data_IF_488584103452
#
_entry.id   IF_488584103452
#
_cell.length_a   1.000
_cell.length_b   1.000
_cell.length_c   1.000
_cell.angle_alpha   90.00
_cell.angle_beta   90.00
_cell.angle_gamma   90.00
#
_symmetry.space_group_name_H-M   'P 1'
#
loop_
_entity.id
_entity.type
_entity.pdbx_description
1 polymer ?
#
# COMPACT_ATOMS: atom_id res chain seq x y z
N UNK A 1 3.39 -17.82 -9.85
CA UNK A 1 4.01 -17.35 -8.65
C UNK A 1 3.52 -15.80 -9.24
N UNK A 2 2.92 -15.07 -8.72
CA UNK A 2 2.71 -13.63 -9.18
C UNK A 2 3.64 -12.49 -8.67
N UNK A 3 4.61 -12.94 -7.87
CA UNK A 3 5.94 -12.52 -7.27
C UNK A 3 6.86 -12.82 -7.47
N UNK A 4 7.91 -12.22 -7.68
CA UNK A 4 9.08 -12.64 -8.83
C UNK A 4 9.19 -13.30 -9.92
N UNK A 5 7.67 -12.98 -10.58
CA UNK A 5 7.35 -13.20 -11.56
C UNK A 5 6.83 -11.96 -12.44
N UNK A 6 5.29 -11.95 -12.33
CA UNK A 6 4.70 -11.30 -12.90
C UNK A 6 4.88 -9.82 -12.26
N UNK A 7 4.86 -9.63 -11.02
CA UNK A 7 5.58 -9.13 -10.26
C UNK A 7 6.81 -8.81 -9.87
N UNK A 8 7.42 -8.05 -10.24
CA UNK A 8 9.30 -8.40 -9.85
C UNK A 8 9.58 -7.71 -8.40
N UNK A 9 10.47 -8.53 -7.55
CA UNK A 9 10.92 -7.70 -6.70
C UNK A 9 11.56 -7.03 -6.90
N UNK A 10 11.91 -6.52 -5.57
CA UNK A 10 12.82 -5.22 -5.72
C UNK A 10 12.26 -3.88 -6.39
N UNK A 11 11.53 -3.90 -6.72
CA UNK A 11 11.34 -2.77 -8.16
C UNK A 11 9.73 -2.83 -7.73
N UNK A 12 9.41 -0.89 -8.38
CA UNK A 12 8.47 -0.40 -8.06
C UNK A 12 7.46 -1.04 -8.57
N UNK A 13 6.55 -1.66 -7.68
CA UNK A 13 4.54 -1.73 -8.44
C UNK A 13 4.02 -1.04 -8.35
N UNK A 14 3.22 -0.22 -9.44
CA UNK A 14 1.93 0.25 -9.58
C UNK A 14 0.61 -0.80 -9.18
N UNK A 15 0.89 -0.37 -7.43
CA UNK A 15 -0.36 -1.63 -6.76
C UNK A 15 -1.92 -1.00 -7.23
N UNK A 16 -1.78 -1.99 -8.39
CA UNK A 16 -3.36 -1.93 -9.05
C UNK A 16 -3.29 -2.96 -10.61
N UNK A 17 -4.36 -2.28 -10.86
CA UNK A 17 -4.11 -2.79 -12.56
C UNK A 17 -3.87 -1.69 -13.69
N UNK A 18 -4.76 -1.31 -14.04
CA UNK A 18 -4.51 0.60 -15.08
C UNK A 18 -4.43 1.84 -14.17
N UNK A 19 -5.39 2.25 -12.95
CA UNK A 19 -5.20 3.69 -12.70
C UNK A 19 -3.98 2.95 -11.32
N UNK A 20 -3.25 4.60 -11.15
CA UNK A 20 -2.57 4.25 -9.82
C UNK A 20 -3.99 4.18 -8.25
N UNK A 21 -3.83 3.82 -7.93
CA UNK A 21 -4.75 3.38 -6.78
C UNK A 21 -4.51 4.85 -5.90
N UNK A 22 -5.75 5.04 -5.77
CA UNK A 22 -5.76 6.23 -4.46
C UNK A 22 -6.11 6.13 -3.37
N UNK A 23 -5.52 6.78 -2.52
CA UNK A 23 -6.28 6.80 -0.98
C UNK A 23 -6.57 8.05 -0.50
N UNK A 24 -7.43 7.72 0.08
CA UNK A 24 -7.83 9.57 0.57
C UNK A 24 -7.68 9.44 2.14
N UNK A 25 -7.02 10.11 3.02
CA UNK A 25 -6.98 10.28 4.23
C UNK A 25 -7.76 11.01 5.27
N UNK A 26 -9.11 11.19 5.63
CA UNK A 26 -9.91 12.57 5.71
C UNK A 26 -9.26 12.99 7.02
N UNK A 27 -8.23 11.85 7.80
CA UNK A 27 -7.82 12.58 8.92
C UNK A 27 -6.26 12.34 9.08
N UNK A 28 -5.67 12.73 9.76
CA UNK A 28 -3.90 12.77 10.32
C UNK A 28 -4.28 11.36 10.61
N UNK A 29 -3.10 10.46 10.03
CA UNK A 29 -3.11 8.92 10.47
C UNK A 29 -1.59 8.60 10.83
N UNK A 30 -1.40 7.60 11.53
CA UNK A 30 -0.20 6.99 11.82
C UNK A 30 0.17 5.59 11.46
N UNK A 31 1.06 5.20 10.82
CA UNK A 31 1.37 4.02 10.08
C UNK A 31 2.76 3.87 11.29
N UNK A 32 2.47 2.87 12.13
CA UNK A 32 3.50 2.10 12.95
C UNK A 32 4.44 3.54 13.48
N UNK A 33 4.97 4.04 13.89
CA UNK A 33 6.16 5.40 13.61
C UNK A 33 5.62 6.53 12.73
N UNK A 34 5.27 6.07 11.59
CA UNK A 34 5.09 7.52 10.52
C UNK A 34 3.84 8.06 10.75
N UNK A 35 4.04 9.50 10.91
CA UNK A 35 3.34 10.43 10.74
C UNK A 35 3.01 10.87 9.22
N UNK A 36 1.08 10.56 8.47
CA UNK A 36 0.97 11.16 7.25
C UNK A 36 -0.35 11.73 7.83
N UNK A 37 -0.04 13.24 7.09
CA UNK A 37 -1.50 14.09 7.06
C UNK A 37 -2.21 13.83 6.68
N UNK A 38 -3.87 14.34 6.83
CA UNK A 38 -4.96 13.96 5.81
C UNK A 38 -4.64 14.89 4.33
N UNK A 39 -4.76 13.90 3.36
CA UNK A 39 -4.82 14.08 2.36
C UNK A 39 -5.42 13.20 1.19
N UNK A 40 -5.02 13.44 0.07
CA UNK A 40 -5.13 12.33 -0.74
C UNK A 40 -3.62 11.85 -1.44
N UNK A 41 -3.67 10.62 -1.85
CA UNK A 41 -2.21 9.86 -2.23
C UNK A 41 -2.45 8.74 -3.11
N UNK A 42 -1.38 9.10 -4.10
CA UNK A 42 -1.25 7.42 -4.90
C UNK A 42 -0.69 6.11 -4.22
N UNK A 43 -0.60 5.36 -4.20
CA UNK A 43 -0.03 4.24 -3.54
C UNK A 43 0.61 3.65 -4.69
N UNK A 44 1.88 3.30 -4.08
CA UNK A 44 2.95 2.22 -4.87
C UNK A 44 3.31 1.28 -3.87
N UNK A 45 3.95 0.27 -4.66
CA UNK A 45 4.86 -0.90 -3.28
C UNK A 45 5.98 -1.39 -4.31
N UNK A 46 6.96 -1.76 -2.82
CA UNK A 46 8.08 -2.52 -3.66
C UNK A 46 8.13 -3.88 -2.45
N UNK A 47 7.42 -4.86 -3.20
CA UNK A 47 7.64 -6.06 -2.71
C UNK A 47 8.84 -6.78 -2.41
N UNK A 48 9.26 -7.25 -1.53
CA UNK A 48 10.35 -7.95 -1.35
C UNK A 48 9.88 -9.69 -0.94
N UNK A 49 10.85 -10.76 -0.47
CA UNK A 49 10.47 -11.80 -0.37
C UNK A 49 9.91 -11.64 0.84
N UNK A 50 10.22 -11.07 2.35
CA UNK A 50 10.56 -11.15 3.64
C UNK A 50 9.50 -9.35 3.93
N UNK A 51 9.48 -8.59 3.13
CA UNK A 51 8.23 -7.87 3.56
C UNK A 51 7.89 -6.87 2.06
N UNK A 52 7.32 -5.81 2.81
CA UNK A 52 6.47 -5.02 1.32
C UNK A 52 6.96 -3.36 1.59
N UNK A 53 7.44 -2.72 1.03
CA UNK A 53 7.40 -1.67 1.35
C UNK A 53 6.29 -0.65 0.53
N UNK A 54 5.28 0.20 1.01
CA UNK A 54 3.82 0.42 0.54
C UNK A 54 4.44 2.48 0.61
N UNK A 55 4.19 3.22 -0.40
CA UNK A 55 4.87 4.58 -0.82
C UNK A 55 3.48 4.99 -0.95
N UNK A 56 3.44 6.44 -0.55
CA UNK A 56 2.70 7.58 -0.59
C UNK A 56 3.31 8.47 -1.23
N UNK A 57 2.54 9.01 -2.59
CA UNK A 57 2.89 9.46 -3.23
C UNK A 57 2.29 10.80 -3.72
N UNK A 58 2.64 11.69 -3.41
CA UNK A 58 1.48 13.05 -3.60
C UNK A 58 1.35 13.54 -5.13
N UNK A 59 2.53 12.85 -5.90
CA UNK A 59 1.49 12.71 -7.11
C UNK A 59 0.19 11.81 -7.44
N UNK A 60 -0.97 12.96 -7.96
CA UNK A 60 -2.56 12.32 -8.23
C UNK A 60 -2.43 11.98 -9.97
N UNK A 61 -1.41 12.45 -10.39
CA UNK A 61 -1.66 12.27 -11.94
C UNK A 61 -0.53 10.96 -12.68
N UNK A 62 -0.92 10.00 -13.05
CA UNK A 62 -0.49 9.56 -13.80
C UNK A 62 -0.65 8.62 -15.01
N UNK A 63 -0.72 8.25 -15.64
CA UNK A 63 -0.72 7.80 -17.52
C UNK A 63 -0.02 8.04 -18.21
N UNK A 64 0.55 7.15 -18.54
CA UNK A 64 1.24 6.01 -18.70
C UNK A 64 2.84 5.82 -18.36
N UNK A 65 3.23 6.91 -17.43
CA UNK A 65 4.47 6.41 -17.15
C UNK A 65 5.01 5.96 -15.81
N UNK A 66 5.84 5.51 -15.11
CA UNK A 66 6.24 5.10 -14.17
C UNK A 66 6.30 6.21 -13.44
N UNK A 67 6.25 5.67 -11.77
CA UNK A 67 6.14 6.89 -11.18
C UNK A 67 7.45 7.80 -10.78
N UNK A 68 7.05 9.17 -10.84
CA UNK A 68 7.82 9.77 -10.05
C UNK A 68 7.64 10.17 -9.19
N UNK A 69 9.20 9.15 -8.54
CA UNK A 69 9.77 9.25 -7.12
C UNK A 69 10.09 10.30 -6.44
N UNK A 70 10.33 11.62 -7.33
CA UNK A 70 10.61 12.86 -6.13
C UNK A 70 8.87 13.31 -5.49
N UNK A 71 8.04 12.55 -6.01
CA UNK A 71 6.77 12.93 -5.21
C UNK A 71 6.48 12.21 -3.97
N UNK A 72 7.23 10.84 -4.29
CA UNK A 72 7.52 9.94 -2.51
C UNK A 72 7.63 10.57 -1.68
N UNK A 73 6.56 11.02 -0.61
CA UNK A 73 5.65 11.65 0.39
C UNK A 73 6.84 11.11 1.44
N UNK A 74 6.32 9.51 1.46
CA UNK A 74 6.55 8.64 2.32
C UNK A 74 6.96 6.99 2.26
N UNK A 75 7.23 6.60 2.75
CA UNK A 75 7.34 5.05 2.68
C UNK A 75 6.90 4.44 4.12
N UNK A 76 6.63 2.93 4.61
CA UNK A 76 6.25 1.91 5.45
C UNK A 76 6.42 0.86 4.52
N UNK A 77 6.80 0.43 5.75
CA UNK A 77 7.11 -1.38 5.94
C UNK A 77 5.65 -1.70 5.99
N UNK A 78 5.32 -3.12 5.10
CA UNK A 78 3.93 -3.59 5.49
C UNK A 78 4.73 -5.07 5.61
N UNK A 79 3.94 -5.64 6.93
CA UNK A 79 4.65 -7.22 6.99
C UNK A 79 4.03 -8.47 6.45
N UNK A 80 4.26 -9.73 5.96
CA UNK A 80 3.83 -10.61 5.05
C UNK A 80 3.06 -11.83 5.84
N UNK A 81 1.97 -12.16 5.58
CA UNK A 81 1.38 -12.68 6.23
C UNK A 81 0.65 -14.07 4.82
N UNK A 82 0.18 -15.50 5.07
CA UNK A 82 -0.17 -16.44 3.84
C UNK A 82 -1.69 -15.74 4.61
N UNK A 83 -3.00 -15.48 3.62
CA UNK A 83 -3.81 -15.23 3.65
C UNK A 83 -5.02 -16.63 4.07
N UNK A 84 -6.23 -16.66 4.46
CA UNK A 84 -7.10 -17.47 4.86
C UNK A 84 -7.00 -18.65 3.43
N UNK A 85 -7.58 -17.56 2.52
CA UNK A 85 -8.18 -18.36 1.41
C UNK A 85 -7.33 -17.91 0.26
N UNK A 86 -6.37 -18.58 -0.83
CA UNK A 86 -5.79 -17.83 -1.75
C UNK A 86 -6.55 -17.30 -2.60
N UNK A 87 -5.91 -16.06 -3.39
CA UNK A 87 -6.62 -14.69 -3.88
C UNK A 87 -6.26 -14.90 -5.53
N UNK A 88 -7.38 -15.30 -5.96
CA UNK A 88 -7.27 -15.66 -7.51
C UNK A 88 -6.96 -13.82 -8.07
N UNK A 89 -8.01 -12.66 -7.69
CA UNK A 89 -7.63 -11.41 -8.05
C UNK A 89 -7.25 -10.35 -6.90
N UNK A 90 -6.36 -9.40 -7.23
CA UNK A 90 -5.84 -8.84 -5.78
C UNK A 90 -6.99 -7.87 -5.75
N UNK A 91 -6.93 -8.04 -3.63
CA UNK A 91 -7.41 -7.62 -3.24
C UNK A 91 -6.92 -6.24 -2.37
N UNK A 92 -7.51 -5.12 -1.87
CA UNK A 92 -7.37 -4.18 -1.00
C UNK A 92 -7.91 -3.04 -0.13
N UNK A 93 -7.86 -4.09 1.01
CA UNK A 93 -9.08 -3.58 2.02
C UNK A 93 -8.52 -2.81 3.06
N UNK A 94 -9.31 -2.56 3.96
CA UNK A 94 -9.20 -1.79 5.13
C UNK A 94 -10.34 -1.91 6.46
N UNK A 95 -9.90 -2.71 6.90
CA UNK A 95 -10.34 -3.11 8.54
C UNK A 95 -10.54 -1.95 8.95
N UNK A 96 -11.54 -1.41 10.10
CA UNK A 96 -11.44 -0.24 10.74
C UNK A 96 -11.53 -0.93 11.87
N UNK A 97 -10.96 -0.34 12.96
CA UNK A 97 -11.07 -0.59 14.32
C UNK A 97 -11.34 1.04 15.43
N UNK A 98 -11.50 0.68 16.54
CA UNK A 98 -11.57 1.79 16.79
C UNK A 98 -11.32 2.72 17.20
N UNK A 99 -9.90 3.00 16.95
CA UNK A 99 -8.86 4.46 16.98
C UNK A 99 -7.95 4.35 15.59
N UNK A 100 -8.19 3.58 14.35
CA UNK A 100 -7.78 3.48 13.20
C UNK A 100 -8.38 1.79 12.16
N UNK A 101 -7.52 1.41 11.58
CA UNK A 101 -7.73 0.12 11.05
C UNK A 101 -6.39 -0.75 10.42
N UNK A 102 -6.73 -1.65 9.69
CA UNK A 102 -5.35 -2.38 9.15
C UNK A 102 -5.84 -2.31 8.06
N UNK A 103 -4.81 -1.68 7.03
CA UNK A 103 -4.93 -1.87 5.52
C UNK A 103 -4.06 -3.09 5.09
N UNK A 104 -4.64 -3.53 4.35
CA UNK A 104 -4.23 -5.39 3.56
C UNK A 104 -3.76 -4.80 2.14
N UNK A 105 -3.38 -5.95 1.69
CA UNK A 105 -3.38 -6.05 -0.11
C UNK A 105 -2.53 -7.28 -0.11
N UNK A 106 -3.86 -8.16 -0.89
CA UNK A 106 -3.43 -9.40 -1.16
C UNK A 106 -4.05 -9.71 -2.46
N UNK A 107 -2.72 -10.92 -2.78
CA UNK A 107 -2.99 -11.76 -3.81
C UNK A 107 -2.33 -12.77 -3.46
N UNK A 108 -2.95 -13.79 -4.59
CA UNK A 108 -2.51 -15.48 -4.75
C UNK A 108 -2.39 -15.61 -3.14
N UNK A 109 -1.21 -16.11 -2.75
CA UNK A 109 -0.58 -16.83 -1.70
C UNK A 109 0.19 -15.85 0.14
N UNK A 110 -0.17 -14.57 -0.68
CA UNK A 110 0.49 -13.35 -0.10
C UNK A 110 -0.46 -12.29 0.21
N UNK A 111 -0.35 -12.14 1.35
CA UNK A 111 -1.09 -10.76 2.31
C UNK A 111 0.12 -9.82 2.97
N UNK A 112 0.35 -8.64 2.39
CA UNK A 112 1.06 -7.83 3.20
C UNK A 112 -0.41 -6.86 3.87
N UNK A 113 0.47 -6.61 5.41
CA UNK A 113 -0.89 -5.87 5.66
C UNK A 113 0.44 -4.79 6.89
N UNK A 114 -0.61 -3.70 7.46
CA UNK A 114 0.07 -2.95 8.12
C UNK A 114 -0.87 -2.19 8.84
N UNK A 115 -1.15 -1.77 10.23
CA UNK A 115 -1.57 -1.29 10.97
C UNK A 115 -1.59 0.28 11.19
N UNK A 116 -3.08 1.30 11.25
CA UNK A 116 -2.81 2.57 11.12
C UNK A 116 -3.37 3.19 12.48
N UNK A 117 -3.28 4.14 12.87
CA UNK A 117 -4.13 4.96 13.63
C UNK A 117 -4.71 6.44 13.32
N UNK A 118 -5.58 6.24 13.25
CA UNK A 118 -6.54 8.28 13.16
C UNK A 118 -6.35 8.76 14.60
N UNK A 119 -5.51 9.98 14.30
CA UNK A 119 -4.84 11.00 15.07
C UNK A 119 -6.74 11.66 15.22
N UNK A 120 -7.31 11.52 16.24
CA UNK A 120 -8.46 13.07 16.58
C UNK A 120 -7.63 13.64 16.55
N UNK A 121 -8.08 15.09 16.08
CA UNK A 121 -7.64 16.43 16.42
C UNK A 121 -8.80 16.78 17.76
#
# INVERSE_FOLDING_TARGET
>A
MIYGGVVPFDSVWRTGANDPTRIVLPFDTRFEKTFIPKGEYSLYTIPTPTEWTLIFNTDLKEWPTDPNRSKDFVQVKMKLRKPATQQERLAINIEMQKYGGVFTITWDETEAFIPFNILKK
#
